data_IF_095163257966
#
_entry.id   IF_095163257966
#
_cell.length_a   1.000
_cell.length_b   1.000
_cell.length_c   1.000
_cell.angle_alpha   90.00
_cell.angle_beta   90.00
_cell.angle_gamma   90.00
#
_symmetry.space_group_name_H-M   'P 1'
#
loop_
_entity.id
_entity.type
_entity.pdbx_description
1 polymer ?
#
# COMPACT_ATOMS: atom_id res chain seq x y z
N UNK A 1 -4.47 -18.08 -39.27
CA UNK A 1 -3.03 -19.15 -38.34
C UNK A 1 -3.11 -20.31 -37.63
N UNK A 2 -2.87 -21.03 -36.73
CA UNK A 2 -3.32 -22.49 -36.51
C UNK A 2 -2.83 -21.75 -34.82
N UNK A 3 -4.01 -21.84 -33.64
CA UNK A 3 -4.03 -21.00 -32.33
C UNK A 3 -2.48 -22.31 -31.79
N UNK A 4 -1.51 -21.31 -31.37
CA UNK A 4 -0.53 -22.10 -30.92
C UNK A 4 -1.15 -23.51 -29.42
N UNK A 5 -1.34 -24.44 -29.43
CA UNK A 5 -1.67 -25.01 -28.39
C UNK A 5 -0.68 -24.67 -27.00
N UNK A 6 -1.68 -23.71 -25.95
CA UNK A 6 -0.90 -23.40 -24.75
C UNK A 6 -0.28 -24.50 -24.01
N UNK A 7 0.55 -24.67 -23.85
CA UNK A 7 1.34 -25.92 -22.84
C UNK A 7 0.76 -25.72 -21.25
N UNK A 8 0.28 -26.37 -20.59
CA UNK A 8 -0.09 -26.56 -19.46
C UNK A 8 0.77 -26.48 -18.80
N UNK A 9 0.81 -25.12 -17.65
CA UNK A 9 2.30 -25.29 -16.53
C UNK A 9 1.70 -25.89 -15.21
N UNK A 10 2.77 -26.39 -14.79
CA UNK A 10 2.63 -26.51 -13.44
C UNK A 10 3.58 -26.10 -12.66
N UNK A 11 3.08 -25.25 -11.02
CA UNK A 11 3.94 -24.33 -10.38
C UNK A 11 3.94 -25.02 -8.91
N UNK A 12 5.68 -25.38 -8.81
CA UNK A 12 5.56 -26.13 -7.27
C UNK A 12 6.00 -24.72 -6.58
N UNK A 13 5.67 -24.80 -5.42
CA UNK A 13 5.49 -23.71 -4.79
C UNK A 13 6.80 -24.41 -3.41
N UNK A 14 7.20 -23.28 -3.35
CA UNK A 14 8.71 -23.27 -2.03
C UNK A 14 7.61 -22.44 -0.77
N UNK A 15 7.91 -22.50 0.27
CA UNK A 15 7.66 -22.51 2.03
C UNK A 15 8.11 -20.97 1.84
N UNK A 16 9.26 -20.50 1.27
CA UNK A 16 9.43 -19.11 1.34
C UNK A 16 8.39 -18.25 0.58
N UNK A 17 7.49 -18.59 -0.16
CA UNK A 17 6.55 -18.35 -1.17
C UNK A 17 4.97 -18.10 -0.31
N UNK A 18 5.39 -19.12 0.29
CA UNK A 18 3.63 -19.69 1.57
C UNK A 18 3.62 -18.53 2.71
N UNK A 19 5.00 -18.42 3.48
CA UNK A 19 5.50 -17.81 4.30
C UNK A 19 5.13 -15.75 3.79
N UNK A 20 5.17 -15.50 2.72
CA UNK A 20 5.04 -14.39 1.90
C UNK A 20 3.88 -14.21 1.36
N UNK A 21 2.95 -15.26 1.28
CA UNK A 21 1.59 -14.94 1.31
C UNK A 21 0.66 -16.49 0.82
N UNK A 22 -0.41 -16.24 1.99
CA UNK A 22 -1.13 -17.51 2.39
C UNK A 22 -1.70 -17.72 1.16
N UNK A 23 -2.18 -17.15 0.58
CA UNK A 23 -3.22 -16.82 -0.75
C UNK A 23 -2.33 -17.22 -2.29
N UNK A 24 -1.24 -17.85 -2.14
CA UNK A 24 -0.14 -17.78 -3.13
C UNK A 24 -0.71 -18.97 -4.17
N UNK A 25 -1.17 -19.96 -3.37
CA UNK A 25 -1.93 -20.80 -4.33
C UNK A 25 -3.11 -20.72 -5.45
N UNK A 26 -3.60 -19.34 -5.34
CA UNK A 26 -4.38 -18.75 -6.02
C UNK A 26 -4.15 -17.90 -7.17
N UNK A 27 -2.77 -17.39 -6.99
CA UNK A 27 -1.66 -16.74 -7.71
C UNK A 27 -1.72 -16.76 -9.39
N UNK A 28 -2.07 -18.14 -9.90
CA UNK A 28 -1.35 -18.89 -10.77
C UNK A 28 -2.42 -18.94 -12.19
N UNK A 29 -3.42 -17.82 -11.93
CA UNK A 29 -4.56 -17.79 -13.12
C UNK A 29 -4.76 -19.50 -13.50
N UNK A 30 -4.83 -20.06 -14.89
CA UNK A 30 -5.48 -21.22 -15.35
C UNK A 30 -4.52 -22.38 -15.43
N UNK A 31 -3.55 -22.53 -14.42
CA UNK A 31 -2.50 -23.25 -14.31
C UNK A 31 -2.74 -24.07 -12.75
N UNK A 32 -1.98 -25.33 -13.01
CA UNK A 32 -2.11 -26.25 -11.70
C UNK A 32 -1.10 -25.75 -10.66
N UNK A 33 -1.41 -25.88 -9.65
CA UNK A 33 -0.55 -25.52 -8.62
C UNK A 33 -0.20 -26.99 -7.62
N UNK A 34 0.70 -26.92 -7.15
CA UNK A 34 1.56 -28.31 -6.15
C UNK A 34 2.27 -27.65 -5.46
N UNK A 35 2.09 -28.36 -4.12
CA UNK A 35 2.96 -27.89 -2.81
C UNK A 35 3.98 -28.89 -2.24
N UNK A 36 4.85 -29.40 -2.20
CA UNK A 36 5.57 -30.76 -1.71
C UNK A 36 5.27 -30.73 -0.18
N UNK A 37 5.13 -32.06 0.20
CA UNK A 37 5.07 -32.35 1.83
C UNK A 37 5.65 -31.73 2.89
N UNK A 38 7.77 -31.25 2.08
CA UNK A 38 8.29 -30.84 2.74
C UNK A 38 7.99 -29.16 3.27
N UNK A 39 7.18 -28.62 2.61
CA UNK A 39 6.60 -27.10 2.66
C UNK A 39 5.68 -27.30 3.53
N UNK A 40 4.88 -28.14 4.23
CA UNK A 40 4.00 -28.11 4.83
C UNK A 40 4.38 -28.25 6.22
N UNK A 41 5.82 -29.58 6.47
CA UNK A 41 6.87 -29.87 7.67
C UNK A 41 7.22 -28.91 7.52
N UNK A 42 7.91 -27.15 6.82
CA UNK A 42 8.33 -26.36 7.02
C UNK A 42 7.39 -25.68 7.98
N UNK A 43 6.02 -25.39 7.49
CA UNK A 43 5.41 -24.41 7.79
C UNK A 43 4.85 -24.69 9.36
N UNK A 44 4.65 -25.77 10.12
CA UNK A 44 4.46 -26.51 11.03
C UNK A 44 5.69 -25.77 12.14
N UNK A 45 6.97 -25.45 11.72
CA UNK A 45 7.93 -24.72 12.74
C UNK A 45 7.58 -23.52 12.67
N UNK A 46 7.03 -22.59 11.76
CA UNK A 46 6.56 -21.30 11.30
C UNK A 46 5.64 -21.04 12.10
N UNK A 47 4.74 -21.62 12.39
CA UNK A 47 3.63 -21.90 12.98
C UNK A 47 3.65 -20.52 14.87
N UNK A 48 4.57 -21.07 15.46
CA UNK A 48 4.87 -20.20 16.63
C UNK A 48 5.70 -19.09 15.98
N UNK A 49 4.56 -18.01 17.17
CA UNK A 49 5.72 -16.57 17.14
C UNK A 49 4.72 -15.30 16.78
N UNK A 50 4.97 -14.31 16.52
CA UNK A 50 3.94 -13.47 16.55
C UNK A 50 4.77 -12.11 14.96
N UNK A 51 5.22 -13.00 14.25
CA UNK A 51 6.04 -12.21 12.91
C UNK A 51 4.81 -12.54 11.91
N UNK A 52 4.47 -11.54 10.76
CA UNK A 52 4.46 -11.98 9.74
C UNK A 52 4.55 -12.94 9.02
N UNK A 53 5.17 -13.71 8.76
CA UNK A 53 5.60 -15.15 8.20
C UNK A 53 4.63 -15.89 9.52
N UNK A 54 4.64 -15.94 10.77
CA UNK A 54 4.05 -17.04 11.13
C UNK A 54 2.91 -16.77 11.22
N UNK A 55 2.22 -15.59 11.20
CA UNK A 55 0.74 -15.16 10.82
C UNK A 55 0.12 -15.73 9.18
N UNK A 56 0.88 -16.01 8.29
CA UNK A 56 0.67 -16.77 6.66
C UNK A 56 0.48 -18.15 6.70
N UNK A 57 1.95 -18.38 7.81
CA UNK A 57 1.63 -20.33 7.99
C UNK A 57 0.21 -20.66 8.75
N UNK A 58 -0.37 -19.93 9.59
CA UNK A 58 -1.06 -20.40 9.85
C UNK A 58 -2.61 -19.96 9.44
N UNK A 59 -2.68 -19.14 8.80
CA UNK A 59 -3.53 -19.04 7.31
C UNK A 59 -3.83 -19.74 6.38
N UNK A 60 -2.54 -20.46 6.29
CA UNK A 60 -2.26 -21.38 4.71
C UNK A 60 -2.59 -22.53 5.59
N UNK A 61 -2.43 -23.12 6.92
CA UNK A 61 -2.62 -24.23 7.21
C UNK A 61 -4.18 -24.27 7.75
N UNK A 62 -5.19 -23.26 7.60
CA UNK A 62 -6.42 -23.27 7.59
C UNK A 62 -6.97 -23.20 5.97
N UNK A 63 -6.15 -22.92 5.35
CA UNK A 63 -6.55 -22.89 3.85
C UNK A 63 -6.29 -24.60 3.62
N UNK A 64 -5.15 -25.04 3.73
CA UNK A 64 -5.02 -26.98 3.78
C UNK A 64 -6.27 -27.57 4.36
N UNK A 65 -6.69 -27.38 5.63
CA UNK A 65 -7.43 -28.12 6.61
C UNK A 65 -8.81 -27.39 5.89
N UNK A 66 -9.69 -26.63 4.81
CA UNK A 66 -10.45 -26.56 4.23
C UNK A 66 -10.08 -27.31 2.91
N UNK A 67 -9.23 -27.47 2.33
CA UNK A 67 -9.27 -28.23 1.14
C UNK A 67 -9.19 -29.62 1.49
N UNK A 68 -8.73 -29.94 2.65
CA UNK A 68 -8.90 -31.47 2.90
C UNK A 68 -10.41 -31.79 3.30
N UNK A 69 -11.60 -30.97 3.83
CA UNK A 69 -13.08 -31.01 3.66
C UNK A 69 -12.99 -31.72 2.85
N UNK A 70 -12.62 -31.24 1.64
CA UNK A 70 -13.23 -32.13 -0.21
C UNK A 70 -12.56 -33.14 -0.45
N UNK A 71 -11.90 -33.54 0.43
CA UNK A 71 -11.26 -35.24 -0.60
C UNK A 71 -9.54 -35.03 0.22
N UNK A 72 -8.75 -36.20 -0.04
CA UNK A 72 -7.43 -36.46 0.17
C UNK A 72 -6.50 -35.59 -0.70
N UNK A 73 -5.78 -34.41 -0.15
CA UNK A 73 -5.08 -33.36 -0.80
C UNK A 73 -4.13 -34.05 -1.67
N UNK A 74 -3.97 -35.62 -1.30
CA UNK A 74 -3.14 -36.22 -2.30
C UNK A 74 -3.75 -36.64 -4.06
N UNK A 75 -4.70 -36.05 -3.88
CA UNK A 75 -5.91 -36.08 -5.55
C UNK A 75 -5.86 -34.29 -5.79
N UNK A 76 -6.12 -34.34 -7.31
CA UNK A 76 -5.97 -33.17 -7.69
C UNK A 76 -7.41 -32.07 -7.34
N UNK A 77 -7.54 -31.14 -6.59
CA UNK A 77 -8.60 -30.76 -6.07
C UNK A 77 -8.78 -29.12 -6.56
N UNK A 78 -9.94 -28.79 -7.47
CA UNK A 78 -10.21 -27.82 -7.95
C UNK A 78 -9.96 -26.50 -6.96
N UNK A 79 -9.33 -25.37 -7.21
CA UNK A 79 -9.56 -24.19 -6.68
C UNK A 79 -10.72 -23.25 -6.78
N UNK A 80 -11.41 -22.50 -6.00
CA UNK A 80 -12.26 -21.86 -6.39
C UNK A 80 -12.66 -20.72 -6.93
N UNK A 81 -11.64 -20.34 -7.56
CA UNK A 81 -11.71 -18.69 -7.92
C UNK A 81 -12.21 -18.78 -9.49
N UNK A 82 -12.65 -17.62 -10.22
CA UNK A 82 -13.07 -17.92 -11.40
C UNK A 82 -11.97 -18.11 -12.74
N UNK A 83 -11.32 -18.28 -12.51
CA UNK A 83 -10.13 -19.48 -13.55
C UNK A 83 -9.14 -20.05 -12.91
N UNK A 84 -10.17 -20.34 -12.15
CA UNK A 84 -9.04 -21.82 -11.05
C UNK A 84 -8.23 -22.66 -12.40
N UNK A 85 -7.42 -22.93 -11.89
CA UNK A 85 -6.69 -24.54 -11.99
C UNK A 85 -6.66 -25.42 -11.33
N UNK A 86 -5.92 -26.69 -10.98
CA UNK A 86 -5.84 -27.92 -10.22
C UNK A 86 -5.03 -27.87 -8.75
N UNK A 87 -5.26 -28.13 -7.85
CA UNK A 87 -4.23 -28.24 -6.34
C UNK A 87 -3.88 -29.46 -6.16
N UNK A 88 -2.57 -29.75 -5.85
CA UNK A 88 -2.63 -31.17 -5.17
C UNK A 88 -1.38 -31.14 -4.44
N UNK A 89 -0.73 -31.69 -3.12
CA UNK A 89 -0.24 -31.81 -2.41
C UNK A 89 0.74 -33.19 -2.93
N UNK A 90 2.34 -32.94 -3.32
CA UNK A 90 2.90 -33.99 -3.23
C UNK A 90 3.54 -34.69 -2.15
N UNK A 91 3.41 -36.02 -2.37
CA UNK A 91 3.95 -36.40 -0.90
C UNK A 91 5.28 -37.06 -1.12
N UNK A 92 5.28 -37.99 -2.70
CA UNK A 92 6.27 -38.44 -2.78
C UNK A 92 7.91 -37.63 -3.74
N UNK A 93 9.03 -37.24 -3.08
CA UNK A 93 9.82 -36.34 -2.78
C UNK A 93 11.47 -37.50 -3.54
N UNK A 94 11.09 -38.62 -4.05
CA UNK A 94 12.10 -39.37 -4.87
C UNK A 94 11.97 -39.76 -6.22
N UNK A 95 12.78 -38.94 -6.73
CA UNK A 95 12.89 -39.16 -8.57
C UNK A 95 12.95 -40.64 -8.52
N UNK A 96 12.59 -40.58 -9.67
CA UNK A 96 12.53 -42.40 -10.51
C UNK A 96 14.14 -42.45 -11.09
N UNK A 97 14.48 -41.35 -12.13
CA UNK A 97 15.31 -41.26 -13.20
C UNK A 97 17.00 -41.24 -12.88
N UNK A 98 17.14 -41.10 -11.25
CA UNK A 98 18.69 -40.77 -11.00
C UNK A 98 19.02 -39.71 -10.57
N UNK A 99 18.05 -38.70 -11.69
CA UNK A 99 18.65 -37.18 -10.97
C UNK A 99 17.94 -36.94 -9.05
N UNK A 100 18.82 -36.61 -8.42
CA UNK A 100 18.35 -36.72 -7.23
C UNK A 100 19.48 -36.01 -6.47
N UNK A 101 18.27 -34.43 -5.92
CA UNK A 101 18.88 -33.33 -5.60
C UNK A 101 19.68 -33.27 -4.57
N UNK A 102 18.98 -34.29 -3.40
CA UNK A 102 19.49 -34.73 -2.15
C UNK A 102 21.18 -35.37 -2.62
N UNK A 103 21.16 -36.13 -3.47
CA UNK A 103 22.30 -36.84 -3.62
C UNK A 103 23.50 -35.88 -4.64
N UNK A 104 22.95 -34.93 -5.43
CA UNK A 104 23.91 -34.29 -6.02
C UNK A 104 24.57 -33.03 -5.24
N UNK A 105 24.07 -32.60 -4.41
CA UNK A 105 24.39 -31.29 -3.20
C UNK A 105 24.81 -31.48 -2.07
N UNK A 106 24.48 -33.20 -1.87
CA UNK A 106 25.30 -34.06 -0.75
C UNK A 106 24.87 -33.38 0.66
N UNK A 107 23.98 -33.01 0.63
CA UNK A 107 22.81 -32.89 1.97
C UNK A 107 21.57 -32.95 1.96
N UNK A 108 20.59 -33.62 2.86
CA UNK A 108 19.28 -34.13 2.87
C UNK A 108 18.92 -32.96 3.54
N UNK A 109 18.58 -31.53 3.01
CA UNK A 109 17.99 -30.21 3.45
C UNK A 109 16.63 -30.21 2.71
N UNK A 110 15.89 -29.28 3.48
CA UNK A 110 14.40 -28.83 3.00
C UNK A 110 14.51 -28.64 1.26
N UNK A 111 15.09 -27.56 1.23
CA UNK A 111 15.48 -27.42 -0.62
C UNK A 111 15.29 -28.35 -1.35
N UNK A 112 16.12 -29.34 -1.19
CA UNK A 112 17.00 -30.46 -1.98
C UNK A 112 15.82 -30.88 -2.02
N UNK A 113 14.48 -31.50 -1.09
CA UNK A 113 12.94 -32.42 -0.92
C UNK A 113 12.72 -31.57 -2.03
N UNK A 114 12.48 -30.11 -1.92
CA UNK A 114 11.63 -29.37 -2.42
C UNK A 114 11.93 -29.25 -4.02
N UNK A 115 12.83 -29.39 -4.48
CA UNK A 115 14.00 -29.90 -5.87
C UNK A 115 13.36 -31.11 -6.29
N UNK A 116 13.24 -32.06 -5.53
CA UNK A 116 13.45 -33.54 -6.06
C UNK A 116 11.43 -33.47 -6.32
N UNK A 117 11.19 -32.62 -5.32
CA UNK A 117 9.41 -33.04 -5.71
C UNK A 117 9.27 -32.16 -7.32
N UNK A 118 10.13 -31.65 -7.45
CA UNK A 118 9.65 -30.60 -8.98
C UNK A 118 10.03 -31.60 -9.90
N UNK A 119 11.46 -32.35 -9.88
CA UNK A 119 11.86 -33.12 -10.56
C UNK A 119 10.42 -34.35 -10.64
N UNK A 120 10.37 -34.89 -9.69
CA UNK A 120 9.57 -35.90 -9.81
C UNK A 120 8.18 -35.48 -10.66
N UNK A 121 7.49 -34.54 -10.47
CA UNK A 121 6.22 -34.15 -11.02
C UNK A 121 6.84 -34.21 -12.16
N UNK A 122 7.98 -33.77 -12.74
CA UNK A 122 8.39 -33.62 -14.18
C UNK A 122 7.96 -34.72 -15.01
N UNK A 123 8.89 -36.05 -14.26
CA UNK A 123 8.98 -37.27 -15.07
C UNK A 123 7.51 -37.66 -14.75
N UNK A 124 6.43 -37.29 -13.48
CA UNK A 124 4.91 -38.22 -13.99
C UNK A 124 4.29 -37.29 -14.97
N UNK A 125 4.81 -35.98 -15.44
CA UNK A 125 3.73 -35.21 -16.12
C UNK A 125 4.63 -35.05 -17.09
N UNK A 126 5.26 -35.85 -18.24
CA UNK A 126 6.41 -35.39 -19.27
C UNK A 126 5.61 -34.31 -20.76
N UNK A 127 4.34 -34.04 -20.42
CA UNK A 127 3.55 -32.87 -21.24
C UNK A 127 3.37 -31.69 -20.54
N UNK A 128 3.73 -31.46 -19.36
CA UNK A 128 3.76 -30.21 -19.07
C UNK A 128 5.21 -29.65 -18.77
N UNK A 129 4.94 -28.02 -18.50
CA UNK A 129 5.94 -27.32 -17.95
C UNK A 129 5.69 -27.16 -16.53
N UNK A 130 6.96 -27.67 -15.87
CA UNK A 130 6.23 -27.88 -14.62
C UNK A 130 7.71 -26.58 -14.02
N UNK A 131 7.45 -25.58 -13.28
CA UNK A 131 8.14 -24.44 -12.77
C UNK A 131 8.10 -24.31 -11.32
N UNK A 132 9.40 -24.00 -10.55
CA UNK A 132 9.75 -24.10 -9.07
C UNK A 132 9.58 -22.61 -8.88
N UNK A 133 8.68 -22.26 -8.20
CA UNK A 133 8.61 -20.59 -7.73
C UNK A 133 8.77 -20.54 -6.16
N UNK A 134 10.16 -19.51 -5.83
CA UNK A 134 10.59 -19.12 -4.93
C UNK A 134 10.69 -18.26 -4.65
N UNK A 135 10.98 -17.00 -3.26
CA UNK A 135 11.63 -15.58 -3.31
C UNK A 135 13.03 -16.11 -3.31
N UNK A 136 13.93 -17.26 -2.61
CA UNK A 136 15.05 -17.68 -2.51
C UNK A 136 16.14 -17.63 -4.15
N UNK A 137 16.69 -16.79 -3.95
CA UNK A 137 18.06 -16.55 -5.20
C UNK A 137 18.42 -18.45 -5.26
N UNK A 138 19.12 -18.14 -3.87
CA UNK A 138 19.61 -19.49 -4.08
C UNK A 138 18.95 -20.88 -4.54
N UNK A 139 18.04 -20.91 -4.11
CA UNK A 139 17.14 -22.49 -4.48
C UNK A 139 16.75 -22.16 -6.33
N UNK A 140 16.67 -20.60 -6.90
CA UNK A 140 16.53 -21.02 -8.07
C UNK A 140 17.45 -21.21 -8.68
N UNK A 141 18.81 -20.97 -8.15
CA UNK A 141 20.02 -20.96 -8.97
C UNK A 141 20.28 -22.69 -8.90
N UNK A 142 19.73 -23.66 -7.98
CA UNK A 142 20.14 -24.65 -7.62
C UNK A 142 19.27 -25.48 -8.86
N UNK A 143 17.74 -25.24 -8.93
CA UNK A 143 16.85 -25.39 -9.77
C UNK A 143 17.51 -25.11 -11.17
N UNK A 144 17.99 -24.24 -11.68
CA UNK A 144 18.79 -23.98 -12.75
C UNK A 144 19.67 -25.33 -13.44
N UNK A 145 20.62 -25.07 -12.11
CA UNK A 145 21.16 -26.34 -12.28
C UNK A 145 21.06 -27.67 -12.74
N UNK A 146 20.14 -28.05 -12.39
CA UNK A 146 19.20 -29.28 -12.35
C UNK A 146 18.49 -29.50 -13.71
N UNK A 147 18.01 -28.27 -14.64
CA UNK A 147 17.22 -27.98 -15.63
C UNK A 147 16.03 -27.81 -15.27
N UNK A 148 15.50 -27.41 -14.13
CA UNK A 148 14.50 -27.17 -13.47
C UNK A 148 14.16 -25.76 -13.86
N UNK A 149 13.19 -25.45 -14.52
CA UNK A 149 12.57 -23.69 -14.89
C UNK A 149 12.16 -23.56 -13.65
N UNK A 150 12.36 -21.82 -12.89
CA UNK A 150 12.32 -21.42 -11.75
C UNK A 150 12.12 -19.96 -12.19
N UNK A 151 11.30 -19.62 -11.60
CA UNK A 151 10.64 -18.09 -11.43
C UNK A 151 10.86 -17.42 -10.25
N UNK A 152 10.44 -16.23 -9.58
CA UNK A 152 10.35 -15.01 -8.33
C UNK A 152 8.83 -15.03 -8.36
N UNK A 153 8.23 -14.97 -7.21
CA UNK A 153 7.32 -15.15 -6.63
C UNK A 153 7.12 -13.85 -6.90
N UNK A 154 5.45 -13.47 -7.33
CA UNK A 154 5.65 -11.81 -7.65
C UNK A 154 4.17 -11.04 -7.21
N UNK A 155 3.39 -12.22 -6.47
CA UNK A 155 1.70 -11.54 -6.33
C UNK A 155 1.84 -10.68 -5.26
N UNK A 156 1.03 -9.69 -5.12
CA UNK A 156 1.08 -9.08 -4.08
C UNK A 156 1.98 -8.06 -3.52
N UNK A 157 3.18 -8.16 -4.39
CA UNK A 157 4.14 -7.19 -4.41
C UNK A 157 4.21 -6.03 -5.59
N UNK A 158 3.90 -5.15 -5.19
CA UNK A 158 4.29 -3.67 -6.24
C UNK A 158 5.35 -4.46 -6.76
N UNK A 159 5.08 -4.16 -8.12
CA UNK A 159 6.05 -4.90 -8.75
C UNK A 159 7.30 -3.76 -9.59
N UNK A 160 7.44 -2.65 -9.12
CA UNK A 160 8.45 -1.63 -8.81
C UNK A 160 7.35 -0.92 -8.21
N UNK A 161 8.20 -0.10 -6.70
CA UNK A 161 7.78 0.77 -5.80
C UNK A 161 8.30 2.07 -6.59
N UNK A 162 8.93 2.27 -7.00
CA UNK A 162 9.38 3.57 -7.74
C UNK A 162 7.97 3.57 -8.96
N UNK A 163 7.44 2.83 -9.84
CA UNK A 163 6.53 2.58 -10.46
C UNK A 163 4.93 3.23 -9.81
N UNK A 164 5.11 3.33 -8.07
CA UNK A 164 3.54 3.29 -7.52
C UNK A 164 2.98 5.16 -8.44
N UNK A 165 1.80 4.44 -8.26
CA UNK A 165 0.61 5.77 -9.22
C UNK A 165 0.96 6.93 -8.27
N UNK A 166 1.53 8.04 -9.19
CA UNK A 166 1.73 9.34 -8.55
C UNK A 166 0.59 10.77 -7.96
N UNK A 167 -0.95 10.10 -8.87
CA UNK A 167 -1.47 10.59 -8.77
C UNK A 167 -1.60 11.86 -9.66
N UNK A 168 -0.30 12.30 -10.44
CA UNK A 168 -0.09 13.31 -11.37
C UNK A 168 1.02 13.20 -12.48
N UNK A 169 0.26 13.96 -13.44
CA UNK A 169 0.88 13.37 -14.88
C UNK A 169 1.42 14.82 -15.14
N UNK A 170 2.43 15.23 -16.13
CA UNK A 170 2.88 16.36 -17.13
C UNK A 170 2.79 16.29 -18.50
N UNK A 171 1.94 17.21 -18.79
CA UNK A 171 1.31 17.20 -20.17
C UNK A 171 2.29 18.47 -21.11
N UNK A 172 3.59 18.60 -21.77
CA UNK A 172 4.16 19.82 -22.06
C UNK A 172 3.71 19.21 -23.91
N UNK A 173 3.72 20.64 -24.31
CA UNK A 173 3.75 21.39 -25.65
C UNK A 173 2.25 21.40 -26.08
N UNK A 174 1.18 21.45 -24.68
CA UNK A 174 -0.24 21.51 -25.30
C UNK A 174 -0.60 23.16 -25.98
N UNK A 175 -1.80 22.41 -26.95
CA UNK A 175 -2.01 24.38 -27.70
C UNK A 175 -2.49 25.25 -26.59
N UNK A 176 -2.25 26.19 -26.95
CA UNK A 176 -2.71 27.47 -26.28
C UNK A 176 -3.80 27.92 -26.16
N UNK A 177 -4.60 27.56 -27.18
CA UNK A 177 -5.78 27.42 -27.28
C UNK A 177 -6.33 26.49 -26.08
N UNK A 178 -5.87 25.84 -25.58
CA UNK A 178 -6.61 24.68 -25.04
C UNK A 178 -6.35 25.59 -23.59
N UNK A 179 -5.06 25.78 -23.39
CA UNK A 179 -5.23 26.52 -21.68
C UNK A 179 -5.72 28.13 -21.37
N UNK A 180 -5.78 28.76 -22.98
CA UNK A 180 -6.23 30.21 -22.57
C UNK A 180 -8.04 29.27 -22.68
N UNK A 181 -8.56 28.39 -22.81
CA UNK A 181 -10.25 27.87 -22.70
C UNK A 181 -9.80 27.02 -21.30
N UNK A 182 -8.90 27.02 -20.92
CA UNK A 182 -9.25 26.40 -19.01
C UNK A 182 -9.13 27.82 -18.05
N UNK A 183 -8.41 28.49 -18.58
CA UNK A 183 -8.32 30.04 -17.87
C UNK A 183 -9.53 31.14 -17.93
N UNK A 184 -10.33 30.73 -18.97
CA UNK A 184 -11.83 31.63 -19.42
C UNK A 184 -12.90 30.83 -18.82
N UNK A 185 -12.61 29.55 -18.80
CA UNK A 185 -14.15 29.12 -18.87
C UNK A 185 -14.02 28.09 -17.46
N UNK A 186 -12.92 27.81 -17.09
CA UNK A 186 -11.83 26.59 -15.85
C UNK A 186 -12.18 25.43 -16.22
N UNK A 187 -12.78 24.90 -17.62
CA UNK A 187 -13.02 23.16 -17.84
C UNK A 187 -12.33 23.16 -19.25
N UNK A 188 -12.08 21.95 -19.48
CA UNK A 188 -12.07 21.30 -21.13
C UNK A 188 -12.34 20.11 -21.05
N UNK A 189 -12.33 19.40 -22.18
CA UNK A 189 -12.90 18.20 -21.92
C UNK A 189 -11.53 17.22 -21.80
N UNK A 190 -11.75 16.11 -21.64
CA UNK A 190 -9.98 15.17 -21.79
C UNK A 190 -9.62 14.52 -23.27
N UNK A 191 -10.43 14.73 -24.05
CA UNK A 191 -10.09 14.81 -25.97
C UNK A 191 -9.03 16.01 -26.10
N UNK A 192 -9.41 17.27 -25.42
CA UNK A 192 -8.56 17.97 -25.65
C UNK A 192 -7.30 18.29 -25.46
N UNK A 193 -7.17 17.58 -24.50
CA UNK A 193 -5.24 16.97 -23.60
C UNK A 193 -5.03 15.68 -24.27
N UNK A 194 -6.00 15.28 -25.27
CA UNK A 194 -5.34 13.50 -25.94
C UNK A 194 -5.23 12.38 -25.14
N UNK A 195 -6.32 12.34 -23.46
CA UNK A 195 -6.62 11.62 -23.02
C UNK A 195 -7.98 10.95 -23.26
N UNK A 196 -7.89 9.73 -23.68
CA UNK A 196 -8.84 8.62 -23.57
C UNK A 196 -9.57 7.97 -22.68
N UNK A 197 -8.76 7.58 -21.78
CA UNK A 197 -9.33 7.45 -20.26
C UNK A 197 -9.10 7.64 -19.36
N UNK A 198 -9.30 8.77 -18.82
CA UNK A 198 -9.30 9.62 -18.10
C UNK A 198 -9.44 8.80 -16.09
N UNK A 199 -8.36 9.14 -15.42
CA UNK A 199 -8.28 8.45 -14.17
C UNK A 199 -9.23 9.49 -13.34
N UNK A 200 -10.11 8.78 -12.98
CA UNK A 200 -10.41 9.65 -11.43
C UNK A 200 -10.12 10.20 -10.81
N UNK A 201 -10.20 11.89 -10.40
CA UNK A 201 -9.23 12.81 -9.64
C UNK A 201 -7.52 12.34 -10.19
N UNK A 202 -7.45 12.15 -11.06
CA UNK A 202 -6.06 12.22 -11.11
C UNK A 202 -5.46 13.81 -11.92
N UNK A 203 -4.35 14.45 -11.43
CA UNK A 203 -4.40 15.72 -11.47
C UNK A 203 -3.17 15.92 -12.50
N UNK A 204 -3.03 17.25 -13.87
CA UNK A 204 -2.28 16.93 -14.37
C UNK A 204 -1.50 18.95 -14.22
N UNK A 205 -0.40 18.64 -14.86
CA UNK A 205 0.41 19.73 -14.80
C UNK A 205 0.88 20.50 -16.18
N UNK A 206 -0.33 20.85 -17.13
CA UNK A 206 -0.22 21.43 -18.32
C UNK A 206 1.05 22.55 -18.54
N UNK A 207 1.63 22.30 -19.54
CA UNK A 207 2.47 23.56 -19.95
C UNK A 207 2.90 23.84 -21.58
N UNK A 208 2.70 24.95 -22.30
CA UNK A 208 3.66 25.06 -23.17
C UNK A 208 4.75 26.60 -22.95
N UNK A 209 5.10 26.89 -23.69
CA UNK A 209 6.23 27.68 -23.84
C UNK A 209 6.05 28.63 -23.16
N UNK A 210 4.83 29.20 -22.76
CA UNK A 210 4.57 30.65 -22.05
C UNK A 210 3.88 30.43 -21.10
N UNK A 211 2.85 29.53 -20.45
CA UNK A 211 1.83 29.30 -19.59
C UNK A 211 1.60 28.00 -19.30
N UNK A 212 1.69 27.95 -17.98
CA UNK A 212 1.32 26.67 -17.43
C UNK A 212 -0.72 27.07 -15.95
N UNK A 213 -0.63 25.88 -16.40
CA UNK A 213 -2.07 25.84 -15.48
C UNK A 213 -2.28 23.95 -14.69
N UNK A 214 -2.49 24.56 -13.91
CA UNK A 214 -3.03 23.34 -12.85
C UNK A 214 -4.29 22.68 -13.05
N UNK A 215 -4.54 20.88 -13.41
CA UNK A 215 -5.64 20.89 -13.63
C UNK A 215 -5.91 18.99 -12.84
N UNK A 216 -7.41 18.94 -13.10
CA UNK A 216 -7.94 17.51 -12.77
C UNK A 216 -8.79 16.89 -13.41
N UNK A 217 -8.33 15.68 -13.41
CA UNK A 217 -9.89 15.29 -13.96
C UNK A 217 -11.25 15.27 -12.79
N UNK A 218 -12.41 15.29 -13.28
CA UNK A 218 -13.15 15.33 -12.20
C UNK A 218 -14.32 14.37 -12.54
N UNK A 219 -14.23 13.39 -12.29
CA UNK A 219 -15.45 12.51 -12.44
C UNK A 219 -16.41 12.53 -12.45
N UNK A 220 -17.09 13.31 -12.23
CA UNK A 220 -18.57 13.69 -11.77
C UNK A 220 -18.88 14.89 -13.10
N UNK A 221 -18.60 15.38 -13.39
CA UNK A 221 -18.74 16.43 -14.61
C UNK A 221 -18.30 15.68 -16.09
N UNK A 222 -17.12 14.60 -15.80
CA UNK A 222 -16.25 14.46 -16.52
C UNK A 222 -15.52 15.35 -17.88
N UNK A 223 -15.05 15.85 -16.87
CA UNK A 223 -14.18 17.14 -17.89
C UNK A 223 -12.61 17.06 -16.88
N UNK A 224 -12.08 18.34 -17.44
CA UNK A 224 -10.94 18.83 -16.84
C UNK A 224 -11.03 19.73 -16.15
N UNK A 225 -10.64 20.32 -14.99
CA UNK A 225 -11.24 21.03 -14.43
C UNK A 225 -10.02 22.02 -13.81
N UNK A 226 -9.94 23.21 -13.74
CA UNK A 226 -8.84 23.70 -13.38
C UNK A 226 -8.71 24.14 -11.84
N UNK A 227 -7.47 23.62 -11.45
CA UNK A 227 -7.39 23.86 -9.69
C UNK A 227 -6.35 24.71 -9.76
N UNK A 228 -7.07 25.92 -8.55
CA UNK A 228 -7.02 26.65 -8.11
C UNK A 228 -5.54 26.94 -6.84
N UNK A 229 -4.77 27.44 -6.82
CA UNK A 229 -3.55 27.65 -5.94
C UNK A 229 -4.41 28.34 -4.68
N UNK A 230 -5.01 27.56 -3.38
CA UNK A 230 -5.40 28.70 -2.70
C UNK A 230 -4.89 28.17 -1.04
N UNK A 231 -4.70 29.16 0.50
CA UNK A 231 -4.45 28.84 1.14
C UNK A 231 -5.33 27.85 1.99
N UNK A 232 -5.53 27.27 2.75
CA UNK A 232 -5.75 26.26 3.83
C UNK A 232 -5.39 26.66 5.18
N UNK A 233 -6.42 27.77 5.68
CA UNK A 233 -5.78 27.62 7.68
C UNK A 233 -4.69 28.66 7.45
N UNK A 234 -4.47 29.51 6.53
CA UNK A 234 -3.08 30.25 6.04
C UNK A 234 -2.10 29.62 5.96
N UNK A 235 -2.12 28.18 5.43
CA UNK A 235 -0.96 27.65 5.12
C UNK A 235 -1.09 27.55 3.67
N UNK A 236 -0.24 28.06 3.51
CA UNK A 236 -0.14 28.35 1.55
C UNK A 236 0.86 27.07 1.02
N UNK A 237 0.17 26.57 -0.25
CA UNK A 237 0.65 25.41 -0.89
C UNK A 237 1.91 25.96 -1.27
N UNK A 238 3.37 25.53 -1.24
CA UNK A 238 4.38 26.17 -1.90
C UNK A 238 4.86 25.53 -3.45
N UNK A 239 4.44 24.56 -4.10
CA UNK A 239 4.45 24.01 -5.44
C UNK A 239 3.37 23.61 -5.16
N UNK A 240 3.47 22.25 -7.12
CA UNK A 240 1.69 22.18 -7.61
C UNK A 240 1.35 21.19 -6.77
N UNK A 241 2.31 20.41 -5.99
CA UNK A 241 1.65 18.85 -5.38
C UNK A 241 1.09 19.27 -3.84
N UNK A 242 1.09 20.45 -3.23
CA UNK A 242 1.15 20.68 -2.35
C UNK A 242 -0.47 21.13 -2.46
N UNK A 243 -0.75 22.09 -3.63
CA UNK A 243 -1.52 22.46 -4.50
C UNK A 243 -2.70 21.82 -4.53
N UNK A 244 -2.52 20.11 -5.09
CA UNK A 244 -3.09 19.09 -5.64
C UNK A 244 -3.45 18.35 -4.11
N UNK A 245 -2.50 18.44 -3.44
CA UNK A 245 -2.85 17.77 -1.66
C UNK A 245 -4.14 18.56 -1.28
N UNK A 246 -3.97 19.67 -0.78
CA UNK A 246 -5.02 20.81 -1.01
C UNK A 246 -6.32 20.61 -1.40
N UNK A 247 -5.76 20.36 -2.51
CA UNK A 247 -7.56 20.35 -3.33
C UNK A 247 -8.35 19.05 -3.43
N UNK A 248 -7.45 18.14 -3.23
CA UNK A 248 -7.92 16.76 -3.01
C UNK A 248 -8.34 16.94 -1.43
N UNK A 249 -7.46 17.09 -0.38
CA UNK A 249 -8.43 17.26 0.72
C UNK A 249 -9.69 18.17 1.35
N UNK A 250 -9.37 19.09 0.52
CA UNK A 250 -11.06 20.02 0.33
C UNK A 250 -11.67 19.64 -0.46
N UNK A 251 -11.86 18.91 -1.36
CA UNK A 251 -12.63 18.78 -2.57
C UNK A 251 -13.77 17.73 -1.22
N UNK A 252 -15.05 17.91 -1.51
CA UNK A 252 -16.11 17.17 -0.89
C UNK A 252 -16.62 16.03 -1.45
N UNK A 253 -16.60 15.79 -2.63
CA UNK A 253 -16.56 14.58 -3.45
C UNK A 253 -15.50 13.40 -3.06
N UNK A 254 -14.76 13.59 -3.01
CA UNK A 254 -13.19 12.83 -2.50
C UNK A 254 -13.76 12.37 -1.04
N UNK A 255 -13.67 11.29 -1.20
CA UNK A 255 -13.96 11.02 0.83
C UNK A 255 -12.57 10.07 1.45
N UNK A 256 -11.80 9.50 0.49
CA UNK A 256 -10.15 8.94 0.98
C UNK A 256 -9.26 9.51 0.28
N UNK A 257 -8.52 10.20 0.74
CA UNK A 257 -6.82 10.95 0.30
C UNK A 257 -5.76 9.89 1.36
N UNK A 258 -5.15 9.54 0.33
CA UNK A 258 -3.75 9.20 0.47
C UNK A 258 -2.77 10.18 0.19
N UNK A 259 -1.72 10.85 0.94
CA UNK A 259 -0.74 12.03 1.01
C UNK A 259 0.79 11.07 0.96
N UNK A 260 1.68 10.60 -0.08
CA UNK A 260 2.63 10.25 -0.10
C UNK A 260 3.41 10.86 -0.02
N UNK A 261 4.62 10.45 0.71
CA UNK A 261 5.40 11.79 -0.06
C UNK A 261 7.38 11.79 1.11
N UNK A 262 8.43 12.47 0.95
CA UNK A 262 9.69 12.27 2.26
C UNK A 262 9.34 13.42 3.11
N UNK A 263 10.02 12.82 4.03
CA UNK A 263 9.99 13.89 5.49
C UNK A 263 10.42 15.25 4.66
N UNK A 264 9.47 16.25 5.21
CA UNK A 264 9.99 17.73 5.08
C UNK A 264 8.98 18.16 4.44
N UNK A 265 8.01 17.38 3.51
CA UNK A 265 7.06 17.65 2.11
C UNK A 265 5.54 18.18 2.49
N UNK A 266 5.40 18.53 4.03
CA UNK A 266 4.21 19.06 4.40
C UNK A 266 3.01 17.78 5.05
N UNK A 267 3.12 16.71 4.08
CA UNK A 267 1.97 15.88 4.35
C UNK A 267 0.68 15.97 5.80
N UNK A 268 1.16 15.95 6.70
CA UNK A 268 0.55 15.90 7.77
C UNK A 268 0.24 17.29 8.29
N UNK A 269 0.84 18.42 7.79
CA UNK A 269 0.24 19.87 7.73
C UNK A 269 -0.49 20.02 6.76
N UNK A 270 -0.79 19.64 5.75
CA UNK A 270 -1.21 20.15 4.51
C UNK A 270 -2.78 19.31 5.17
N UNK A 271 -2.92 17.76 5.51
CA UNK A 271 -4.14 17.15 5.88
C UNK A 271 -4.21 17.97 7.09
N UNK A 272 -3.99 18.31 8.13
CA UNK A 272 -4.92 19.29 9.22
C UNK A 272 -5.04 20.56 8.38
N UNK A 273 -4.71 21.31 7.69
CA UNK A 273 -4.73 22.42 7.49
C UNK A 273 -6.13 22.58 6.65
N UNK A 274 -6.36 21.67 5.77
CA UNK A 274 -7.21 21.24 5.05
C UNK A 274 -8.36 20.50 5.76
N UNK A 275 -8.23 19.86 6.70
CA UNK A 275 -9.20 19.48 7.25
C UNK A 275 -10.07 20.66 8.27
N UNK A 276 -8.88 21.16 9.03
CA UNK A 276 -9.60 22.49 10.00
C UNK A 276 -10.42 23.66 8.99
N UNK A 277 -9.93 23.84 7.37
CA UNK A 277 -10.68 24.63 6.50
C UNK A 277 -11.90 23.94 6.04
N UNK A 278 -12.52 22.63 5.97
CA UNK A 278 -13.49 22.13 6.01
C UNK A 278 -14.35 21.56 7.62
N UNK A 279 -13.84 22.07 8.56
CA UNK A 279 -14.29 22.01 9.87
C UNK A 279 -15.71 21.99 10.18
N UNK A 280 -16.73 22.80 9.44
CA UNK A 280 -18.22 23.35 9.42
C UNK A 280 -18.89 21.74 8.48
N UNK A 281 -18.18 20.79 8.03
CA UNK A 281 -18.48 20.05 7.35
C UNK A 281 -18.52 18.38 8.10
N UNK A 282 -17.62 18.83 9.28
CA UNK A 282 -17.54 17.44 10.31
C UNK A 282 -17.81 17.69 11.54
N UNK A 283 -18.11 16.71 12.39
CA UNK A 283 -19.02 16.57 13.94
C UNK A 283 -17.36 17.46 14.49
N UNK A 284 -16.35 16.16 13.93
CA UNK A 284 -15.08 16.42 14.71
C UNK A 284 -13.73 16.25 13.45
N UNK A 285 -12.62 16.45 14.05
CA UNK A 285 -11.33 16.11 13.59
C UNK A 285 -10.72 15.15 13.75
N UNK A 286 -10.07 14.22 13.49
CA UNK A 286 -9.49 13.12 14.16
C UNK A 286 -7.91 13.22 13.89
N UNK A 287 -7.16 13.10 14.19
CA UNK A 287 -5.31 13.37 13.73
C UNK A 287 -4.90 11.79 15.13
N UNK A 288 -4.77 10.95 14.43
CA UNK A 288 -4.31 9.57 14.96
C UNK A 288 -2.75 9.25 14.48
N UNK A 289 -2.27 8.96 15.16
CA UNK A 289 -0.88 8.23 14.52
C UNK A 289 -0.79 6.79 15.66
N UNK A 290 -0.08 5.24 14.73
CA UNK A 290 0.24 4.21 15.09
C UNK A 290 1.32 4.38 16.12
N UNK A 291 1.14 4.06 17.43
CA UNK A 291 2.41 3.77 18.59
C UNK A 291 3.28 2.78 18.15
N UNK A 292 4.57 3.02 17.31
CA UNK A 292 5.63 1.98 16.92
C UNK A 292 6.86 2.31 17.93
N UNK A 293 6.62 1.16 19.11
CA UNK A 293 8.03 1.37 19.75
C UNK A 293 9.00 1.26 19.13
N UNK A 294 10.16 2.31 19.84
CA UNK A 294 11.06 2.34 19.70
C UNK A 294 11.50 1.64 20.35
N UNK A 295 13.35 0.43 19.91
CA UNK A 295 13.30 -0.28 20.45
C UNK A 295 12.65 -1.94 21.34
N UNK A 296 12.98 -3.24 21.60
CA UNK A 296 12.44 -4.00 22.20
C UNK A 296 12.03 -4.08 23.52
N UNK A 297 11.80 -2.50 23.95
CA UNK A 297 11.17 -2.63 24.82
C UNK A 297 9.91 -2.13 24.79
N UNK A 298 8.57 -3.15 25.35
CA UNK A 298 7.49 -2.39 25.62
C UNK A 298 7.13 -1.28 26.36
N UNK A 299 6.40 -0.56 25.84
CA UNK A 299 5.58 0.32 26.34
C UNK A 299 5.63 0.01 27.91
N UNK A 300 5.01 -0.92 28.03
CA UNK A 300 4.65 -1.31 29.38
C UNK A 300 5.56 -0.63 30.62
N UNK A 301 6.83 -0.91 30.56
CA UNK A 301 8.20 -0.91 31.16
C UNK A 301 8.49 0.58 31.23
N UNK A 302 8.03 1.78 30.53
CA UNK A 302 8.43 3.42 30.32
C UNK A 302 7.45 3.18 32.29
N UNK A 303 8.28 3.66 33.22
CA UNK A 303 7.33 4.74 34.23
C UNK A 303 6.75 5.88 33.84
N UNK A 304 5.90 6.03 34.70
CA UNK A 304 5.03 7.29 34.54
C UNK A 304 3.23 6.79 34.14
N UNK A 305 2.38 7.62 34.10
CA UNK A 305 0.40 7.34 33.71
C UNK A 305 0.99 7.17 32.28
N UNK A 306 -0.36 6.39 31.53
CA UNK A 306 -0.59 6.02 30.50
C UNK A 306 -0.17 7.29 29.13
N UNK A 307 -0.25 8.51 30.30
CA UNK A 307 -0.25 9.86 28.95
C UNK A 307 1.34 9.94 29.10
N UNK A 308 2.03 10.66 29.79
CA UNK A 308 2.91 10.65 29.83
C UNK A 308 3.98 9.77 29.13
N UNK A 309 3.75 8.15 28.66
CA UNK A 309 3.83 7.73 27.91
C UNK A 309 3.59 7.32 26.79
N UNK A 310 2.29 8.08 26.39
CA UNK A 310 2.35 8.12 25.32
C UNK A 310 2.39 9.41 24.22
N UNK A 311 2.52 10.70 25.09
CA UNK A 311 2.62 12.04 24.48
C UNK A 311 3.76 12.30 23.81
N UNK A 312 4.81 11.71 23.78
CA UNK A 312 5.89 11.86 22.87
C UNK A 312 6.08 11.48 21.48
N UNK A 313 5.19 10.18 21.42
CA UNK A 313 4.95 9.93 20.29
C UNK A 313 3.90 10.83 19.57
N UNK A 314 2.72 11.28 20.04
CA UNK A 314 1.80 13.12 19.60
C UNK A 314 2.73 13.87 19.49
N UNK A 315 3.92 14.30 19.98
CA UNK A 315 4.73 15.63 19.90
C UNK A 315 4.13 16.13 18.40
N UNK A 316 4.94 15.21 17.37
CA UNK A 316 4.86 15.62 16.02
C UNK A 316 3.16 16.66 15.30
N UNK A 317 2.32 15.71 15.99
CA UNK A 317 0.90 16.12 15.99
C UNK A 317 0.82 17.56 16.27
N UNK A 318 1.05 17.70 17.61
CA UNK A 318 0.82 18.47 18.44
C UNK A 318 1.73 19.90 17.40
N UNK A 319 3.22 19.85 17.40
CA UNK A 319 3.89 20.98 16.74
C UNK A 319 3.63 21.13 15.10
N UNK A 320 2.36 20.38 15.09
CA UNK A 320 1.81 20.63 13.52
C UNK A 320 0.40 22.19 13.81
N UNK A 321 0.08 21.42 14.86
CA UNK A 321 -1.22 22.21 14.84
C UNK A 321 -1.12 23.72 15.69
N UNK A 322 0.62 23.52 16.37
CA UNK A 322 0.66 24.47 16.96
C UNK A 322 1.54 25.13 16.08
N UNK A 323 2.23 24.93 14.47
CA UNK A 323 2.67 25.86 13.99
C UNK A 323 1.26 26.75 12.95
N UNK A 324 0.24 25.85 12.60
CA UNK A 324 -0.61 26.29 12.25
C UNK A 324 -1.75 27.81 12.83
N UNK A 325 -1.70 27.19 14.16
CA UNK A 325 -2.51 27.90 15.23
C UNK A 325 -1.49 29.40 15.51
N UNK A 326 -0.06 29.66 15.18
CA UNK A 326 0.96 30.65 14.84
C UNK A 326 0.76 31.75 13.97
N UNK A 327 -0.16 30.89 12.87
CA UNK A 327 0.17 31.72 11.72
C UNK A 327 -1.03 33.14 12.53
N UNK A 328 -2.08 32.93 13.12
CA UNK A 328 -2.78 34.10 13.72
C UNK A 328 -1.86 34.36 15.30
N UNK A 329 -2.36 35.80 15.32
CA UNK A 329 -1.99 36.19 16.34
C UNK A 329 -2.95 35.75 17.83
N UNK A 330 -2.68 35.81 18.69
CA UNK A 330 -3.26 35.17 20.15
C UNK A 330 -5.02 36.05 20.19
N UNK A 331 -4.67 36.95 20.32
CA UNK A 331 -5.93 37.94 19.69
C UNK A 331 -6.90 37.53 18.73
N UNK A 332 -7.04 37.17 17.76
CA UNK A 332 -7.16 36.48 16.50
C UNK A 332 -8.51 35.40 16.99
N UNK A 333 -9.51 35.47 16.17
CA UNK A 333 -10.81 34.51 16.85
C UNK A 333 -10.20 33.37 16.58
N UNK A 334 -9.43 32.88 15.03
CA UNK A 334 -8.70 31.54 14.76
C UNK A 334 -8.28 31.14 15.66
N UNK A 335 -7.11 32.05 16.48
CA UNK A 335 -6.55 31.23 16.89
C UNK A 335 -7.20 30.34 18.75
N UNK A 336 -8.13 31.39 19.32
CA UNK A 336 -9.23 30.86 19.97
C UNK A 336 -9.91 29.79 19.24
N UNK A 337 -10.41 29.73 18.40
CA UNK A 337 -11.49 28.43 17.75
C UNK A 337 -10.27 27.71 17.94
N UNK A 338 -8.71 27.25 17.37
CA UNK A 338 -8.25 26.10 17.92
C UNK A 338 -8.43 25.66 18.79
N UNK A 339 -7.60 26.35 19.60
CA UNK A 339 -8.27 26.16 21.53
C UNK A 339 -9.35 25.70 22.04
N UNK A 340 -10.35 26.52 21.58
CA UNK A 340 -11.65 25.75 21.67
C UNK A 340 -12.14 24.31 21.04
N UNK A 341 -11.50 24.35 20.19
CA UNK A 341 -11.79 23.00 19.29
C UNK A 341 -10.87 21.61 19.94
N UNK A 342 -10.35 21.94 20.84
CA UNK A 342 -9.30 21.46 21.68
C UNK A 342 -9.97 20.33 22.98
N UNK A 343 -10.30 21.82 23.86
CA UNK A 343 -11.04 21.70 25.13
C UNK A 343 -12.59 21.06 24.31
N UNK A 344 -13.02 21.39 23.57
CA UNK A 344 -14.20 20.92 23.22
C UNK A 344 -14.56 19.08 22.55
N UNK A 345 -13.55 18.94 22.53
CA UNK A 345 -12.58 17.37 21.88
C UNK A 345 -13.40 17.24 20.16
N UNK A 346 -13.85 18.75 19.62
CA UNK A 346 -14.23 18.86 18.15
C UNK A 346 -12.90 18.47 17.20
N UNK A 347 -11.61 19.02 18.08
CA UNK A 347 -10.48 18.34 17.16
C UNK A 347 -9.51 17.58 18.35
N UNK A 348 -9.23 15.70 17.98
CA UNK A 348 -8.60 15.17 19.04
C UNK A 348 -7.39 14.81 18.34
N UNK A 349 -6.26 14.73 19.09
CA UNK A 349 -5.02 14.05 19.21
C UNK A 349 -5.33 12.74 19.32
N UNK A 350 -4.82 11.69 19.19
CA UNK A 350 -4.63 10.61 20.00
C UNK A 350 -3.93 9.13 19.64
N UNK A 351 -3.47 8.30 19.87
CA UNK A 351 -2.82 6.91 19.88
C UNK A 351 -4.24 6.49 18.30
N UNK A 352 -3.93 5.59 17.50
CA UNK A 352 -4.54 4.85 16.53
C UNK A 352 -5.69 4.19 17.20
N UNK A 353 -4.69 3.14 18.00
CA UNK A 353 -5.09 2.31 18.94
C UNK A 353 -6.64 2.45 19.86
N UNK A 354 -7.18 3.81 20.07
CA UNK A 354 -8.12 4.29 20.40
C UNK A 354 -9.30 4.62 19.91
N UNK A 355 -9.10 4.28 18.29
CA UNK A 355 -10.18 4.88 17.92
C UNK A 355 -10.95 3.15 17.50
N UNK A 356 -10.33 2.10 17.97
CA UNK A 356 -10.04 0.74 17.78
C UNK A 356 -12.26 0.53 18.45
N UNK A 357 -12.53 -0.17 17.63
CA UNK A 357 -14.17 -0.39 18.25
C UNK A 357 -15.40 0.65 18.61
N UNK A 358 -14.73 1.88 17.66
CA UNK A 358 -15.60 3.31 17.72
C UNK A 358 -16.47 2.97 16.02
N UNK A 359 -17.57 3.73 15.76
CA UNK A 359 -18.07 3.89 14.89
C UNK A 359 -18.05 5.99 14.38
N UNK A 360 -17.27 5.92 13.58
CA UNK A 360 -16.46 6.78 12.89
C UNK A 360 -17.63 7.62 11.59
N UNK A 361 -18.59 8.60 12.05
CA UNK A 361 -19.72 9.09 11.24
C UNK A 361 -19.26 10.66 11.39
N UNK A 362 -19.41 11.04 10.35
CA UNK A 362 -19.36 12.76 10.27
C UNK A 362 -17.83 13.27 10.76
N UNK A 363 -16.41 12.58 10.88
CA UNK A 363 -15.62 12.60 10.86
C UNK A 363 -14.63 12.77 10.04
N UNK A 364 -13.81 13.51 10.35
CA UNK A 364 -12.56 14.39 8.92
C UNK A 364 -11.23 13.28 10.29
N UNK A 365 -10.95 12.35 9.33
CA UNK A 365 -10.18 11.17 10.42
C UNK A 365 -8.50 11.35 9.44
N UNK A 366 -7.71 11.80 10.07
CA UNK A 366 -6.07 11.69 9.74
C UNK A 366 -5.86 10.58 10.34
N UNK A 367 -5.16 9.65 9.48
CA UNK A 367 -4.02 8.84 10.30
C UNK A 367 -2.64 8.92 9.41
N UNK A 368 -1.60 9.57 10.49
CA UNK A 368 -0.41 9.70 10.00
C UNK A 368 0.64 8.83 10.51
N UNK A 369 1.49 8.39 9.71
CA UNK A 369 2.69 7.57 9.30
C UNK A 369 1.79 6.25 8.72
N UNK A 370 1.30 6.18 8.29
CA UNK A 370 0.52 4.71 7.81
C UNK A 370 1.14 3.93 6.99
N UNK A 371 1.97 3.97 6.45
CA UNK A 371 3.40 3.28 6.31
C UNK A 371 3.65 2.18 7.19
N UNK A 372 3.32 2.15 8.68
CA UNK A 372 3.33 1.45 9.84
C UNK A 372 2.46 1.04 10.55
N UNK A 373 1.10 0.56 9.23
CA UNK A 373 0.04 -0.15 9.20
C UNK A 373 0.36 -1.54 8.60
N UNK A 374 -0.34 -2.36 8.79
CA UNK A 374 -0.70 -3.42 7.93
C UNK A 374 -2.21 -3.43 6.45
N UNK A 375 -1.92 -4.10 5.85
CA UNK A 375 -3.39 -3.88 4.89
C UNK A 375 -4.47 -4.09 5.55
N UNK A 376 -4.41 -5.09 6.69
CA UNK A 376 -5.76 -5.57 7.44
C UNK A 376 -6.11 -4.35 8.11
N UNK A 377 -5.16 -4.12 8.68
CA UNK A 377 -5.59 -2.38 9.53
C UNK A 377 -5.98 -1.49 9.21
N UNK A 378 -5.44 -0.86 7.99
CA UNK A 378 -6.04 -0.28 6.93
C UNK A 378 -7.26 -0.50 6.83
N UNK A 379 -7.75 -1.69 6.01
CA UNK A 379 -8.85 -2.33 5.66
C UNK A 379 -9.71 -2.00 7.12
N UNK A 380 -9.11 -2.42 7.95
CA UNK A 380 -10.03 -2.23 9.73
C UNK A 380 -10.79 -0.92 9.64
N UNK A 381 -9.43 0.52 9.05
CA UNK A 381 -9.94 1.67 9.52
C UNK A 381 -11.12 1.87 8.79
N UNK A 382 -10.76 1.80 7.35
CA UNK A 382 -11.71 1.93 6.15
C UNK A 382 -12.75 1.65 6.61
N UNK A 383 -13.35 0.27 7.08
CA UNK A 383 -14.92 -0.19 6.80
C UNK A 383 -15.23 0.51 8.16
N UNK A 384 -14.88 1.01 8.78
CA UNK A 384 -15.52 1.47 10.03
C UNK A 384 -15.79 3.18 9.97
N UNK A 385 -15.69 3.46 8.71
CA UNK A 385 -16.16 4.98 8.14
C UNK A 385 -17.67 5.18 8.16
N UNK A 386 -18.54 5.36 8.70
CA UNK A 386 -19.72 5.71 8.28
C UNK A 386 -20.28 6.81 7.43
N UNK A 387 -21.45 6.92 7.69
CA UNK A 387 -21.78 8.65 6.57
C UNK A 387 -21.19 9.89 7.21
N UNK A 388 -20.92 10.40 6.27
CA UNK A 388 -20.25 11.63 6.29
C UNK A 388 -18.18 12.04 6.79
N UNK A 389 -18.16 10.85 6.46
CA UNK A 389 -16.64 10.67 7.27
C UNK A 389 -16.00 10.77 6.01
N UNK A 390 -14.56 11.60 6.27
CA UNK A 390 -13.41 11.68 5.05
C UNK A 390 -12.08 11.26 5.82
N UNK A 391 -11.19 10.20 5.36
CA UNK A 391 -10.23 9.47 5.39
C UNK A 391 -9.03 10.36 5.24
N UNK A 392 -8.28 10.87 5.59
CA UNK A 392 -6.89 10.68 5.05
C UNK A 392 -5.60 10.11 5.44
N UNK A 393 -5.16 9.42 4.92
CA UNK A 393 -3.48 8.70 5.04
C UNK A 393 -2.53 9.76 4.21
N UNK A 394 -1.29 10.22 5.68
CA UNK A 394 -0.40 10.29 5.37
C UNK A 394 0.95 9.06 5.79
N UNK A 395 1.76 9.42 4.22
CA UNK A 395 3.52 8.77 5.16
C UNK A 395 4.35 8.63 4.53
N UNK A 396 5.62 7.94 4.48
CA UNK A 396 6.05 7.88 3.51
C UNK A 396 6.92 6.53 3.64
N UNK A 397 6.16 5.39 2.43
CA UNK A 397 6.70 4.20 1.81
C UNK A 397 8.41 4.10 2.04
N UNK A 398 9.26 4.66 2.03
CA UNK A 398 10.19 4.37 2.16
C UNK A 398 11.18 4.79 3.76
N UNK A 399 10.20 5.53 4.53
CA UNK A 399 10.49 5.32 6.07
C UNK A 399 9.57 4.77 6.90
N UNK A 400 9.80 3.43 6.76
CA UNK A 400 9.57 2.35 7.78
C UNK A 400 9.96 1.79 9.17
N UNK A 401 9.25 2.07 10.26
CA UNK A 401 9.86 2.17 11.65
C UNK A 401 9.29 0.75 12.20
N UNK A 402 8.63 0.07 11.42
CA UNK A 402 7.89 -1.46 11.78
C UNK A 402 8.69 -2.17 11.16
N UNK A 403 9.48 -3.50 12.00
CA UNK A 403 10.78 -4.33 11.47
C UNK A 403 9.73 -5.34 10.57
N UNK A 404 8.31 -5.32 10.82
CA UNK A 404 7.63 -6.41 10.05
C UNK A 404 7.43 -6.09 8.79
N UNK A 405 7.31 -5.00 7.90
CA UNK A 405 6.55 -4.42 7.12
C UNK A 405 8.15 -3.73 6.28
N UNK A 406 7.67 -3.97 5.06
CA UNK A 406 8.67 -3.51 3.60
C UNK A 406 7.60 -2.63 2.71
N UNK A 407 8.45 -1.75 2.59
CA UNK A 407 7.53 -0.56 1.05
C UNK A 407 6.77 -1.69 0.36
N UNK A 408 6.70 -3.00 -0.06
CA UNK A 408 5.74 -3.39 -1.21
C UNK A 408 4.70 -4.21 -0.22
N UNK A 409 4.72 -4.28 1.00
CA UNK A 409 3.84 -5.09 1.93
C UNK A 409 3.31 -4.02 2.73
N UNK A 410 3.56 -2.79 3.34
CA UNK A 410 2.89 -2.39 4.23
C UNK A 410 1.35 -1.38 3.34
N UNK A 411 0.71 -1.38 4.19
CA UNK A 411 -0.78 -1.32 3.97
C UNK A 411 -0.97 0.28 3.53
N UNK A 412 -0.23 1.31 3.56
CA UNK A 412 -0.52 2.34 2.30
C UNK A 412 -0.21 2.35 1.10
N UNK A 413 1.17 1.64 0.84
CA UNK A 413 1.38 1.13 -0.32
C UNK A 413 0.57 -0.09 -1.04
N UNK A 414 -0.19 -0.86 -0.37
CA UNK A 414 -1.63 -1.95 -0.31
C UNK A 414 -2.63 -0.57 -0.74
N UNK A 415 -3.11 -0.16 -0.42
CA UNK A 415 -4.15 0.61 -0.45
C UNK A 415 -4.15 1.68 -1.70
N UNK A 416 -2.94 2.16 -1.92
CA UNK A 416 -2.71 2.86 -2.94
C UNK A 416 -2.97 1.90 -4.48
N UNK A 417 -2.16 0.92 -4.34
CA UNK A 417 -2.27 0.07 -5.69
C UNK A 417 -3.75 -0.08 -5.84
N UNK A 418 -4.21 -0.75 -4.64
CA UNK A 418 -5.66 -1.42 -4.79
C UNK A 418 -7.49 -0.53 -5.31
N UNK A 419 -6.74 0.88 -4.79
CA UNK A 419 -8.05 1.61 -4.77
C UNK A 419 -8.03 2.99 -5.72
N UNK A 420 -6.63 2.67 -6.04
CA UNK A 420 -6.15 3.76 -7.41
C UNK A 420 -7.27 3.83 -8.60
N UNK A 421 -8.16 4.45 -9.60
CA UNK A 421 -8.70 4.68 -10.18
C UNK A 421 -10.00 4.42 -9.26
N UNK A 422 -10.01 4.85 -8.06
CA UNK A 422 -12.12 4.76 -7.41
C UNK A 422 -12.46 6.09 -7.23
N UNK A 423 -13.23 6.42 -7.80
CA UNK A 423 -13.82 8.27 -8.25
C UNK A 423 -14.26 9.03 -6.69
N UNK A 424 -14.60 8.41 -5.69
CA UNK A 424 -14.41 8.67 -4.45
C UNK A 424 -13.25 9.08 -4.17
N UNK A 425 -12.06 8.49 -4.25
CA UNK A 425 -10.53 8.41 -3.90
C UNK A 425 -9.53 9.45 -4.65
N UNK A 426 -8.25 10.06 -4.19
CA UNK A 426 -7.51 10.87 -5.00
C UNK A 426 -5.90 10.38 -4.06
N UNK A 427 -4.95 10.05 -4.91
CA UNK A 427 -3.63 10.33 -4.30
C UNK A 427 -3.02 11.04 -4.63
N UNK A 428 -2.27 11.45 -3.74
CA UNK A 428 -1.08 12.45 -4.25
C UNK A 428 0.07 12.30 -3.65
N UNK A 429 1.58 11.86 -4.77
CA UNK A 429 2.97 11.80 -4.37
C UNK A 429 3.47 13.32 -4.17
N UNK A 430 3.87 13.27 -2.86
CA UNK A 430 4.60 14.21 -2.88
C UNK A 430 6.00 14.36 -2.80
N UNK A 431 6.68 14.35 -3.59
CA UNK A 431 7.99 14.61 -4.11
C UNK A 431 9.23 15.37 -3.46
N UNK A 432 8.68 16.55 -4.14
CA UNK A 432 9.93 17.74 -3.58
C UNK A 432 9.41 18.05 -2.12
N UNK A 433 10.53 18.08 -1.11
CA UNK A 433 10.69 18.73 0.16
C UNK A 433 10.68 20.16 0.15
N UNK A 434 10.09 21.27 0.84
CA UNK A 434 10.40 22.53 1.17
C UNK A 434 10.88 22.81 2.27
N UNK A 435 12.22 22.00 2.51
CA UNK A 435 13.04 22.05 3.64
C UNK A 435 13.55 23.74 4.11
N UNK A 436 14.64 24.14 5.05
CA UNK A 436 15.45 25.24 4.98
C UNK A 436 16.30 25.01 3.83
N UNK A 437 17.10 26.09 3.82
CA UNK A 437 18.38 26.10 2.83
C UNK A 437 19.47 24.70 3.43
N UNK A 438 19.43 24.83 5.14
CA UNK A 438 20.39 24.17 5.92
C UNK A 438 20.15 22.56 5.58
N UNK A 439 18.89 22.63 5.58
CA UNK A 439 18.34 21.10 5.63
C UNK A 439 19.06 20.62 3.82
N UNK A 440 18.38 21.34 2.71
CA UNK A 440 18.86 20.92 1.47
C UNK A 440 20.26 20.61 1.53
N UNK A 441 20.93 21.68 1.91
CA UNK A 441 22.42 21.37 1.93
C UNK A 441 23.66 20.09 2.84
N UNK A 442 22.28 19.75 3.94
CA UNK A 442 22.26 18.88 4.48
C UNK A 442 22.53 17.14 3.62
N UNK A 443 21.33 17.27 3.17
CA UNK A 443 20.67 16.27 1.77
C UNK A 443 21.98 16.41 0.65
N UNK A 444 22.27 17.23 0.30
CA UNK A 444 23.19 17.20 -0.87
C UNK A 444 24.69 16.91 -0.19
N UNK A 445 24.86 17.04 1.26
CA UNK A 445 26.57 17.18 0.99
C UNK A 445 26.68 16.15 1.74
N UNK A 446 26.05 15.65 2.88
CA UNK A 446 26.14 14.34 3.70
C UNK A 446 25.45 13.06 3.22
#
# INVERSE_FOLDING_TARGET
>A
MPRRKKVKKIFVLDTSVILYNHNAINSFDDNDVVIPITVLEELDNFKKGNETKNFEAREFIRIMDRLSDKGTLQNWIPLEFPKAGMFRVQMNETPENGMDAVKIFGDNKPDHRILNAAIRLSEEKPGYKVILVTKDINLRIKAKSLDIPSEDFETGKIKDVDSLYSGKSYIEDINPEVIDLIYKDGICNPADINIKDPIPNHYFIMRNERSSVLTFYNPLLEKIERVEKRPAYKIMPRNAEQVFALHAITNKDVKLVTLQGVAGTGKTLLALAGSLEQKRHFKQIYLARPIVPLSNKDIGYLPGDIKSKLNPYMEPLWDNLKFIQNQYNEKDKEYKKITEALESEKLMITPLAYIRGRSISNICFIVDEAQNLTPHEVKTIITRAGEGTKIIFTGDIYQIDTPYLDSQSNGLSYLIDKIKHHEIYAHIRLEKGERSELANLANELL
#
